data_IF_241949314661
#
_entry.id   IF_241949314661
#
_cell.length_a   1.000
_cell.length_b   1.000
_cell.length_c   1.000
_cell.angle_alpha   90.00
_cell.angle_beta   90.00
_cell.angle_gamma   90.00
#
_symmetry.space_group_name_H-M   'P 1'
#
loop_
_entity.id
_entity.type
_entity.pdbx_description
1 polymer ?
#
# COMPACT_ATOMS: atom_id res chain seq x y z
N UNK A 1 47.36 -9.22 40.48
CA UNK A 1 46.65 -9.79 39.05
C UNK A 1 45.79 -10.35 38.87
N UNK A 2 45.15 -11.12 40.35
CA UNK A 2 43.79 -11.38 40.36
C UNK A 2 42.41 -10.94 40.28
N UNK A 3 42.39 -9.20 41.12
CA UNK A 3 41.90 -8.00 41.66
C UNK A 3 41.80 -7.31 40.26
N UNK A 4 42.75 -7.61 39.30
CA UNK A 4 42.78 -6.00 38.08
C UNK A 4 41.96 -7.08 37.36
N UNK A 5 41.91 -8.32 36.75
CA UNK A 5 41.25 -9.17 36.21
C UNK A 5 39.96 -9.31 36.67
N UNK A 6 39.46 -8.97 37.17
CA UNK A 6 37.59 -8.63 37.76
C UNK A 6 37.30 -7.49 37.88
N UNK A 7 37.98 -6.62 37.83
CA UNK A 7 37.46 -5.22 37.57
C UNK A 7 37.18 -4.97 36.32
N UNK A 8 38.09 -5.62 35.21
CA UNK A 8 38.44 -5.67 34.00
C UNK A 8 36.97 -6.33 33.07
N UNK A 9 36.62 -7.58 33.60
CA UNK A 9 35.09 -7.86 33.73
C UNK A 9 34.03 -7.44 34.04
N UNK A 10 34.55 -6.59 35.29
CA UNK A 10 32.95 -5.58 35.69
C UNK A 10 32.81 -4.54 34.57
N UNK A 11 33.75 -3.96 34.12
CA UNK A 11 33.80 -2.62 33.21
C UNK A 11 33.40 -3.10 31.72
N UNK A 12 33.77 -4.75 31.62
CA UNK A 12 33.26 -5.15 30.02
C UNK A 12 31.88 -5.23 30.15
N UNK A 13 31.29 -5.88 31.55
CA UNK A 13 29.79 -6.41 31.67
C UNK A 13 29.07 -5.45 32.14
N UNK A 14 29.59 -3.81 32.33
CA UNK A 14 28.80 -2.91 32.59
C UNK A 14 28.68 -2.21 30.89
N UNK A 15 29.45 -2.31 30.38
CA UNK A 15 29.65 -1.77 28.99
C UNK A 15 28.54 -2.55 28.14
N UNK A 16 28.74 -3.56 28.32
CA UNK A 16 27.99 -4.38 27.36
C UNK A 16 26.34 -4.19 27.68
N UNK A 17 26.05 -4.23 29.20
CA UNK A 17 24.88 -4.04 29.50
C UNK A 17 24.40 -2.65 29.22
N UNK A 18 24.94 -1.39 29.09
CA UNK A 18 24.86 -0.06 28.79
C UNK A 18 24.77 0.16 26.81
N UNK A 19 25.36 -1.14 26.33
CA UNK A 19 25.10 -0.87 24.50
C UNK A 19 23.90 -1.61 24.37
N UNK A 20 23.84 -2.67 25.25
CA UNK A 20 22.15 -3.40 24.63
C UNK A 20 21.35 -2.54 25.24
N UNK A 21 21.21 -1.68 26.56
CA UNK A 21 19.79 -1.36 27.39
C UNK A 21 19.60 0.61 25.89
N UNK A 22 21.11 0.82 25.35
CA UNK A 22 20.78 1.90 24.40
C UNK A 22 20.09 1.23 23.16
N UNK A 23 20.28 0.00 22.57
CA UNK A 23 20.21 -0.37 21.51
C UNK A 23 18.69 -0.22 21.53
N UNK A 24 17.81 -1.08 23.20
CA UNK A 24 16.96 -1.55 23.45
C UNK A 24 16.17 0.15 23.41
N UNK A 25 16.60 1.10 23.68
CA UNK A 25 15.86 2.47 23.97
C UNK A 25 15.62 2.66 22.24
N UNK A 26 16.81 2.35 21.69
CA UNK A 26 16.48 3.32 19.81
C UNK A 26 15.83 2.20 19.14
N UNK A 27 15.68 1.25 19.62
CA UNK A 27 14.38 0.05 19.15
C UNK A 27 13.22 0.70 19.42
N UNK A 28 12.49 0.95 20.37
CA UNK A 28 11.69 1.46 21.14
C UNK A 28 10.92 2.91 20.71
N UNK A 29 11.85 3.63 20.49
CA UNK A 29 11.55 4.95 19.62
C UNK A 29 11.37 4.70 18.37
N UNK A 30 12.11 4.02 17.34
CA UNK A 30 12.04 3.53 16.82
C UNK A 30 10.11 2.92 16.32
N UNK A 31 9.65 1.76 16.83
CA UNK A 31 8.57 1.28 16.87
C UNK A 31 6.95 2.36 17.34
N UNK A 32 7.66 3.34 18.06
CA UNK A 32 6.60 4.61 18.36
C UNK A 32 6.74 5.54 16.90
N UNK A 33 7.78 5.93 17.02
CA UNK A 33 7.84 6.55 16.00
C UNK A 33 6.86 5.99 14.24
N UNK A 34 6.87 5.13 14.10
CA UNK A 34 6.22 4.05 13.04
C UNK A 34 4.61 3.54 13.54
N UNK A 35 4.78 3.73 14.51
CA UNK A 35 3.04 3.66 15.35
C UNK A 35 2.58 5.36 15.02
N UNK A 36 3.33 6.13 15.55
CA UNK A 36 2.51 7.22 15.16
C UNK A 36 2.40 8.20 14.48
N UNK A 37 3.31 7.77 12.87
CA UNK A 37 3.33 7.70 11.60
C UNK A 37 2.19 7.11 10.94
N UNK A 38 1.64 5.50 11.09
CA UNK A 38 0.57 4.77 10.61
C UNK A 38 -0.69 5.68 10.95
N UNK A 39 -0.84 6.42 12.46
CA UNK A 39 -1.83 6.65 12.81
C UNK A 39 -1.95 8.14 12.15
N UNK A 40 -1.05 8.76 11.91
CA UNK A 40 -1.24 10.18 11.05
C UNK A 40 -1.93 9.89 9.93
N UNK A 41 -0.91 8.94 9.13
CA UNK A 41 -1.28 8.75 7.67
C UNK A 41 -2.69 8.18 7.41
N UNK A 42 -3.57 7.49 9.02
CA UNK A 42 -4.47 6.57 9.23
C UNK A 42 -5.87 8.25 8.90
N UNK A 43 -5.08 9.06 9.35
CA UNK A 43 -6.13 10.10 9.71
C UNK A 43 -6.36 11.32 8.28
N UNK A 44 -5.22 11.14 7.95
CA UNK A 44 -5.00 11.67 6.63
C UNK A 44 -4.28 11.01 5.84
N UNK A 45 -4.67 10.51 4.86
CA UNK A 45 -3.94 9.58 3.65
C UNK A 45 -3.45 10.63 2.65
N UNK A 46 -2.08 10.46 2.23
CA UNK A 46 -1.68 11.54 1.18
C UNK A 46 -1.82 11.25 -0.26
N UNK A 47 -2.56 11.82 -0.68
CA UNK A 47 -2.67 11.76 -2.30
C UNK A 47 -1.49 12.00 -3.30
N UNK A 48 -0.87 11.64 -3.97
CA UNK A 48 0.23 12.02 -4.80
C UNK A 48 -0.82 12.37 -6.02
N UNK A 49 0.35 12.84 -7.01
CA UNK A 49 -0.03 13.43 -8.06
C UNK A 49 -0.31 12.62 -9.40
N UNK A 50 -1.28 12.25 -10.06
CA UNK A 50 -1.24 11.16 -10.59
C UNK A 50 -2.35 10.12 -10.24
N UNK A 51 -2.43 8.82 -10.75
CA UNK A 51 -3.47 8.03 -10.53
C UNK A 51 -2.59 6.60 -10.23
N UNK A 52 -1.61 6.94 -10.20
CA UNK A 52 -0.42 5.78 -9.33
C UNK A 52 0.52 6.32 -8.23
N UNK A 53 0.31 5.57 -7.03
CA UNK A 53 1.09 6.16 -5.71
C UNK A 53 1.74 4.97 -5.40
N UNK A 54 2.85 4.85 -5.29
CA UNK A 54 3.50 3.42 -5.53
C UNK A 54 4.92 3.87 -4.10
N UNK A 55 4.49 3.59 -3.14
CA UNK A 55 5.75 3.67 -1.74
C UNK A 55 6.06 2.43 -1.64
N UNK A 56 5.80 1.27 -2.21
CA UNK A 56 6.76 0.19 -1.97
C UNK A 56 7.32 -0.05 -2.73
N UNK A 57 7.61 0.76 -4.16
CA UNK A 57 8.34 0.95 -5.32
C UNK A 57 7.81 -0.29 -6.20
N UNK A 58 6.84 -1.15 -6.61
CA UNK A 58 7.02 -2.18 -6.94
C UNK A 58 6.67 -2.04 -8.75
N UNK A 59 7.07 -0.49 -9.10
CA UNK A 59 7.04 -0.17 -10.80
C UNK A 59 8.24 0.78 -10.97
N UNK A 60 9.10 0.63 -11.99
CA UNK A 60 9.50 1.42 -12.83
C UNK A 60 8.91 2.58 -12.76
N UNK A 61 9.68 4.05 -13.08
CA UNK A 61 9.18 5.07 -13.41
C UNK A 61 8.53 5.29 -14.96
N UNK A 62 8.72 4.51 -15.96
CA UNK A 62 8.15 4.08 -17.15
C UNK A 62 7.09 3.43 -17.27
N UNK A 63 6.94 2.14 -16.17
CA UNK A 63 6.09 1.47 -15.46
C UNK A 63 4.50 2.47 -15.28
N UNK A 64 5.24 2.91 -14.47
CA UNK A 64 4.19 4.13 -13.50
C UNK A 64 3.74 5.16 -14.55
N UNK A 65 4.46 6.15 -15.63
CA UNK A 65 4.02 6.81 -16.78
C UNK A 65 2.65 5.53 -18.06
N UNK A 66 2.99 4.57 -18.01
CA UNK A 66 2.03 3.84 -19.02
C UNK A 66 1.02 3.59 -17.81
N UNK A 67 0.89 3.35 -16.61
CA UNK A 67 -0.55 3.10 -15.83
C UNK A 67 -0.97 4.51 -16.18
N UNK A 68 -0.53 5.52 -15.65
CA UNK A 68 -1.01 6.51 -15.60
C UNK A 68 -1.58 7.16 -16.73
N UNK A 69 -0.82 7.40 -17.85
CA UNK A 69 -1.30 7.51 -19.06
C UNK A 69 -2.55 6.68 -19.67
N UNK A 70 -2.86 5.35 -19.70
CA UNK A 70 -3.64 4.25 -19.84
C UNK A 70 -4.88 4.84 -18.79
N UNK A 71 -4.67 4.91 -17.59
CA UNK A 71 -5.74 5.55 -16.48
C UNK A 71 -6.37 7.11 -17.56
N UNK A 72 -5.53 7.85 -17.37
CA UNK A 72 -5.64 9.48 -17.72
C UNK A 72 -6.73 9.18 -18.94
N UNK A 73 -6.69 8.11 -19.92
CA UNK A 73 -6.99 8.21 -21.46
C UNK A 73 -8.47 7.53 -21.12
N UNK A 74 -8.64 6.36 -20.09
CA UNK A 74 -9.78 5.42 -19.69
C UNK A 74 -10.71 6.64 -19.24
N UNK A 75 -10.32 7.45 -18.47
CA UNK A 75 -11.15 8.18 -17.50
C UNK A 75 -12.09 9.63 -18.71
N UNK A 76 -10.88 10.29 -19.83
CA UNK A 76 -11.54 10.83 -20.67
C UNK A 76 -12.56 10.24 -21.38
N UNK A 77 -12.24 8.55 -21.37
CA UNK A 77 -13.46 8.48 -22.62
C UNK A 77 -14.63 8.07 -21.40
N UNK A 78 -14.70 7.29 -20.67
CA UNK A 78 -15.48 7.00 -19.47
C UNK A 78 -16.16 7.75 -18.72
N UNK A 79 -15.49 8.57 -18.13
CA UNK A 79 -15.37 9.58 -16.56
C UNK A 79 -15.11 8.89 -15.62
N UNK A 80 -14.89 7.13 -15.84
CA UNK A 80 -14.45 6.30 -14.28
C UNK A 80 -12.92 6.57 -14.03
N UNK A 81 -12.82 6.93 -12.92
CA UNK A 81 -11.80 7.11 -12.56
C UNK A 81 -11.24 5.85 -11.61
N UNK A 82 -9.64 5.65 -11.43
CA UNK A 82 -8.72 4.18 -11.21
C UNK A 82 -7.50 4.65 -10.51
N UNK A 83 -7.56 5.00 -9.09
CA UNK A 83 -6.21 4.75 -8.73
C UNK A 83 -5.55 3.62 -8.21
N UNK A 84 -4.40 3.92 -8.23
CA UNK A 84 -3.58 2.70 -7.73
C UNK A 84 -2.95 3.26 -6.63
N UNK A 85 -2.44 2.54 -5.35
CA UNK A 85 -2.01 2.76 -4.11
C UNK A 85 -1.41 1.55 -3.96
N UNK A 86 0.27 1.65 -3.19
CA UNK A 86 1.30 0.59 -2.84
C UNK A 86 1.22 0.71 -1.59
N UNK A 87 0.51 0.41 -0.63
CA UNK A 87 1.23 0.43 0.89
C UNK A 87 2.24 -0.50 1.98
N UNK A 88 3.18 0.07 2.13
CA UNK A 88 4.35 -0.13 3.04
C UNK A 88 3.93 -0.38 4.49
N UNK A 89 5.11 -0.76 5.00
CA UNK A 89 4.92 -1.05 6.40
C UNK A 89 4.66 -0.06 7.52
N UNK A 90 4.97 1.01 6.87
CA UNK A 90 4.82 2.29 7.18
C UNK A 90 4.10 2.88 7.41
N UNK A 91 2.94 2.54 6.29
CA UNK A 91 1.57 3.37 6.30
C UNK A 91 0.43 2.41 7.02
N UNK A 92 0.22 1.17 6.70
CA UNK A 92 -0.40 0.20 6.78
C UNK A 92 -0.07 -1.02 7.61
N UNK A 93 -1.16 -1.76 8.63
CA UNK A 93 -0.45 -2.89 9.41
C UNK A 93 -1.29 -3.88 8.88
N UNK A 94 -0.68 -5.40 8.78
CA UNK A 94 -1.56 -6.31 8.35
C UNK A 94 -2.82 -6.33 8.60
N UNK A 95 -3.36 -5.81 9.88
CA UNK A 95 -4.77 -6.21 10.77
C UNK A 95 -5.65 -4.87 9.86
N UNK A 96 -5.16 -3.62 9.76
CA UNK A 96 -5.58 -2.41 9.30
C UNK A 96 -5.78 -2.17 7.92
N UNK A 97 -4.65 -3.40 7.00
CA UNK A 97 -4.72 -2.72 5.40
C UNK A 97 -6.28 -2.38 4.59
N UNK A 98 -7.23 -3.42 5.09
CA UNK A 98 -8.18 -3.52 4.22
C UNK A 98 -9.40 -2.40 4.67
N UNK A 99 -9.38 -1.95 6.14
CA UNK A 99 -10.13 -0.70 6.66
C UNK A 99 -9.02 0.60 6.20
N UNK A 100 -8.08 0.02 5.73
CA UNK A 100 -6.86 1.61 5.42
C UNK A 100 -7.32 1.89 3.88
N UNK A 101 -7.51 0.76 2.95
CA UNK A 101 -7.99 0.88 1.48
C UNK A 101 -9.26 1.67 1.66
N UNK A 102 -10.21 1.46 1.86
CA UNK A 102 -11.72 1.92 2.35
C UNK A 102 -11.40 3.33 2.59
N UNK A 103 -10.46 3.94 3.60
CA UNK A 103 -10.61 4.98 4.15
C UNK A 103 -9.94 5.83 3.03
N UNK A 104 -8.59 5.14 2.22
CA UNK A 104 -8.58 5.96 1.30
C UNK A 104 -9.30 6.23 0.02
N UNK A 105 -9.94 5.41 -0.35
CA UNK A 105 -11.05 5.46 -1.26
C UNK A 105 -11.66 6.75 -0.81
N UNK A 106 -12.14 7.01 0.72
CA UNK A 106 -13.00 8.27 0.85
C UNK A 106 -12.61 9.59 0.74
N UNK A 107 -11.08 9.49 1.53
CA UNK A 107 -10.61 10.63 1.40
C UNK A 107 -10.33 10.82 0.36
N UNK A 108 -9.95 10.17 -0.87
CA UNK A 108 -9.25 10.51 -2.31
C UNK A 108 -10.08 11.33 -2.97
N UNK A 109 -11.25 10.85 -2.59
CA UNK A 109 -12.59 11.22 -3.53
C UNK A 109 -12.69 11.05 -5.03
N UNK A 110 -11.60 9.63 -5.40
CA UNK A 110 -11.91 9.13 -6.49
C UNK A 110 -12.87 8.83 -6.88
N UNK A 111 -13.56 9.51 -7.93
CA UNK A 111 -14.64 9.03 -8.91
C UNK A 111 -15.32 10.49 -8.72
N UNK A 112 -16.52 11.12 -9.81
CA UNK A 112 -17.00 11.80 -10.00
C UNK A 112 -18.63 11.99 -9.03
N UNK A 113 -18.48 13.36 -8.71
CA UNK A 113 -19.42 13.48 -7.77
C UNK A 113 -21.40 13.21 -8.78
N UNK A 114 -21.28 12.69 -7.51
CA UNK A 114 -22.68 11.74 -8.03
C UNK A 114 -22.80 10.92 -8.70
N UNK A 115 -21.78 10.68 -9.35
CA UNK A 115 -21.53 8.97 -10.17
C UNK A 115 -21.30 8.08 -9.78
N UNK A 116 -19.88 8.27 -8.30
CA UNK A 116 -19.56 7.53 -7.95
C UNK A 116 -19.15 6.18 -8.75
N UNK A 117 -18.54 6.55 -9.66
CA UNK A 117 -17.79 6.08 -10.80
C UNK A 117 -16.09 5.75 -10.48
N UNK A 118 -15.50 5.47 -9.60
CA UNK A 118 -14.05 5.36 -9.09
C UNK A 118 -13.84 4.34 -8.49
N UNK A 119 -12.63 4.05 -8.35
CA UNK A 119 -12.10 2.72 -8.44
C UNK A 119 -10.77 2.60 -7.48
N UNK A 120 -10.17 2.30 -6.56
CA UNK A 120 -9.34 2.41 -5.03
C UNK A 120 -8.59 0.74 -5.54
N UNK A 121 -7.62 0.62 -5.59
CA UNK A 121 -6.63 -0.35 -5.54
C UNK A 121 -5.24 -0.34 -5.11
N UNK A 122 -5.80 -1.06 -3.62
CA UNK A 122 -4.77 -0.73 -3.18
C UNK A 122 -3.77 -1.90 -2.89
N UNK A 123 -2.51 -2.34 -3.09
CA UNK A 123 -1.77 -3.15 -3.18
C UNK A 123 -0.63 -2.88 -1.66
N UNK A 124 -0.58 -3.75 -0.93
CA UNK A 124 0.71 -4.75 -0.57
C UNK A 124 1.74 -5.49 -0.83
N UNK A 125 2.84 -5.57 -1.15
CA UNK A 125 3.91 -6.22 -1.25
C UNK A 125 4.03 -6.69 -0.17
N UNK A 126 4.58 -6.48 0.94
CA UNK A 126 5.11 -6.94 2.54
C UNK A 126 3.79 -7.63 3.07
N UNK A 127 2.80 -7.37 3.03
CA UNK A 127 1.49 -8.24 3.42
C UNK A 127 1.06 -9.23 2.67
N UNK A 128 1.27 -9.13 0.88
CA UNK A 128 0.57 -10.11 0.46
C UNK A 128 -0.47 -10.09 0.81
N UNK A 129 -0.75 -8.69 0.54
CA UNK A 129 -2.41 -8.32 0.07
C UNK A 129 -2.80 -7.33 -1.09
N UNK A 130 -4.09 -7.73 -1.48
CA UNK A 130 -4.32 -6.70 -2.55
C UNK A 130 -5.88 -6.35 -2.24
N UNK A 131 -6.37 -5.19 -2.11
CA UNK A 131 -8.12 -4.42 -2.32
C UNK A 131 -8.68 -4.04 -3.15
N UNK A 132 -9.31 -4.32 -3.88
CA UNK A 132 -10.39 -3.25 -4.95
C UNK A 132 -11.67 -2.64 -3.58
N UNK A 133 -11.63 -0.94 -4.03
CA UNK A 133 -12.45 -0.19 -3.49
C UNK A 133 -12.82 0.36 -4.65
N UNK A 134 -14.76 -0.07 -4.87
CA UNK A 134 -15.82 0.29 -5.75
C UNK A 134 -16.30 1.22 -5.03
N UNK A 135 -16.71 2.74 -6.04
CA UNK A 135 -17.63 3.36 -5.79
C UNK A 135 -19.04 2.59 -5.58
N UNK A 136 -20.22 3.58 -5.34
CA UNK A 136 -21.53 3.11 -5.65
C UNK A 136 -21.72 2.72 -7.10
N UNK A 137 -21.48 3.74 -8.32
CA UNK A 137 -21.75 3.37 -9.24
C UNK A 137 -21.19 2.40 -9.82
N UNK A 138 -19.89 1.88 -9.51
CA UNK A 138 -19.13 1.02 -10.14
C UNK A 138 -19.88 -0.53 -9.56
N UNK A 139 -20.14 -0.40 -8.62
CA UNK A 139 -21.20 -1.94 -7.80
C UNK A 139 -22.24 -2.12 -8.90
N UNK A 140 -23.38 -0.79 -9.41
CA UNK A 140 -23.91 -1.62 -10.08
C UNK A 140 -23.76 -2.45 -11.50
N UNK A 141 -22.09 -2.07 -11.66
CA UNK A 141 -21.56 -2.31 -12.94
C UNK A 141 -20.65 -3.94 -12.95
N UNK A 142 -20.36 -3.66 -11.63
CA UNK A 142 -18.92 -4.72 -11.54
C UNK A 142 -19.79 -4.98 -10.03
N UNK A 143 -19.89 -6.63 -9.68
CA UNK A 143 -20.26 -6.92 -8.76
C UNK A 143 -19.12 -7.40 -8.01
N UNK A 144 -18.93 -7.70 -6.14
CA UNK A 144 -17.97 -7.81 -5.21
C UNK A 144 -17.51 -9.60 -5.54
N UNK A 145 -18.39 -10.52 -6.63
CA UNK A 145 -18.11 -11.48 -6.88
C UNK A 145 -16.61 -10.99 -8.29
N UNK A 146 -17.24 -10.09 -8.86
CA UNK A 146 -16.55 -10.12 -10.42
C UNK A 146 -15.46 -9.44 -10.03
N UNK A 147 -15.13 -8.04 -9.32
CA UNK A 147 -14.18 -7.54 -8.56
C UNK A 147 -13.18 -8.76 -7.90
N UNK A 148 -13.90 -9.86 -7.06
CA UNK A 148 -13.15 -10.86 -7.02
C UNK A 148 -12.35 -11.70 -7.67
N UNK A 149 -13.17 -12.11 -8.76
CA UNK A 149 -12.96 -12.90 -9.70
C UNK A 149 -11.20 -12.26 -10.55
N UNK A 150 -11.81 -10.77 -10.75
CA UNK A 150 -10.29 -10.24 -11.17
C UNK A 150 -9.30 -10.23 -10.78
N UNK A 151 -9.54 -10.00 -9.26
CA UNK A 151 -8.17 -9.91 -8.07
C UNK A 151 -7.85 -11.68 -8.68
N UNK A 152 -8.39 -12.44 -8.36
CA UNK A 152 -7.87 -14.32 -8.28
C UNK A 152 -7.51 -14.85 -9.94
N UNK A 153 -7.72 -13.79 -10.70
CA UNK A 153 -7.40 -14.61 -12.25
C UNK A 153 -6.47 -13.31 -13.28
N UNK A 154 -6.67 -12.04 -12.51
CA UNK A 154 -5.50 -11.13 -13.58
C UNK A 154 -4.09 -10.93 -12.40
N UNK A 155 -4.57 -10.41 -11.10
CA UNK A 155 -3.49 -9.48 -10.17
C UNK A 155 -2.84 -10.79 -9.90
N UNK A 156 -3.30 -11.43 -8.78
CA UNK A 156 -2.63 -13.03 -8.26
C UNK A 156 -2.12 -13.49 -8.78
N UNK A 157 -2.01 -14.22 -10.23
CA UNK A 157 -0.87 -14.96 -10.54
C UNK A 157 0.44 -14.47 -10.78
N UNK A 158 0.11 -13.12 -11.55
CA UNK A 158 1.35 -11.98 -11.47
C UNK A 158 2.52 -12.36 -10.44
N UNK A 159 1.66 -11.69 -9.19
CA UNK A 159 2.11 -11.07 -8.20
C UNK A 159 2.35 -12.45 -7.14
N UNK A 160 2.46 -13.67 -7.64
CA UNK A 160 2.62 -14.87 -6.90
C UNK A 160 4.29 -15.16 -7.69
N UNK A 161 4.76 -14.53 -9.07
CA UNK A 161 5.61 -14.87 -9.70
C UNK A 161 5.98 -13.65 -9.66
N UNK A 162 6.53 -12.24 -8.55
CA UNK A 162 6.76 -10.91 -8.95
C UNK A 162 6.81 -10.24 -9.64
N UNK A 163 5.94 -10.09 -10.37
CA UNK A 163 5.80 -10.04 -11.93
C UNK A 163 4.32 -8.45 -11.02
N UNK A 164 4.71 -7.64 -10.06
CA UNK A 164 3.57 -6.93 -9.96
C UNK A 164 2.74 -5.90 -11.19
N UNK A 165 3.97 -5.31 -12.23
CA UNK A 165 3.45 -4.53 -13.04
C UNK A 165 2.61 -4.82 -13.82
N UNK A 166 2.74 -6.28 -14.66
CA UNK A 166 2.16 -7.17 -15.12
C UNK A 166 0.52 -7.74 -14.60
N UNK A 167 0.54 -7.72 -13.44
CA UNK A 167 -0.47 -8.45 -12.95
C UNK A 167 -1.82 -7.26 -12.67
N UNK A 168 -0.87 -5.71 -12.29
CA UNK A 168 -1.63 -4.64 -12.07
C UNK A 168 -2.34 -4.44 -13.65
N UNK A 169 -1.33 -4.20 -14.61
CA UNK A 169 -1.51 -3.75 -16.16
C UNK A 169 -2.76 -4.62 -16.49
N UNK A 170 -2.44 -6.24 -16.39
CA UNK A 170 -3.81 -6.82 -16.50
C UNK A 170 -5.35 -7.13 -15.64
N UNK A 171 -4.99 -6.59 -14.55
CA UNK A 171 -6.06 -6.43 -13.87
C UNK A 171 -6.95 -5.46 -13.71
N UNK A 172 -6.50 -4.03 -14.30
CA UNK A 172 -7.21 -2.68 -14.71
C UNK A 172 -7.46 -2.90 -16.19
N UNK A 173 -7.07 -3.60 -17.00
CA UNK A 173 -7.54 -3.49 -18.15
C UNK A 173 -8.48 -4.59 -18.19
N UNK A 174 -8.65 -5.19 -17.44
CA UNK A 174 -10.31 -6.26 -17.52
C UNK A 174 -11.14 -5.36 -16.59
N UNK A 175 -10.72 -4.45 -15.87
CA UNK A 175 -11.94 -3.30 -15.29
C UNK A 175 -12.20 -2.56 -16.21
N UNK A 176 -11.33 -1.84 -16.79
CA UNK A 176 -11.76 -0.97 -17.96
C UNK A 176 -12.55 -1.66 -18.97
N UNK A 177 -11.87 -2.78 -19.15
CA UNK A 177 -13.34 -3.72 -20.57
C UNK A 177 -14.85 -3.74 -19.51
N UNK A 178 -14.68 -3.94 -18.38
CA UNK A 178 -16.07 -4.24 -17.45
C UNK A 178 -16.83 -3.12 -17.70
N UNK A 179 -16.36 -1.44 -17.78
CA UNK A 179 -16.70 -0.77 -17.46
C UNK A 179 -16.78 0.14 -19.03
N UNK A 180 -16.74 0.15 -20.29
CA UNK A 180 -17.20 -0.17 -21.11
C UNK A 180 -18.65 -0.27 -21.71
#
# INVERSE_FOLDING_TARGET
>A
MRTLFFLILLLNNLHAFSQEMNQHTIDSLKIEGVENFQKLYWLNPIKHYGWVTDYEKLYSKDEIKILNDLIDKFEKETSAEIAIDTLDSLRATNANFDDLSLRIAQKWGIGKSGKDNGIVIAISKHYRKIRIQNGNGIEQVISDDETKFIIDNYFIPKFKNENYYSGTLNGIMELMKKLR
#
